data_IF_322538240196
#
_entry.id   IF_322538240196
#
_cell.length_a   1.000
_cell.length_b   1.000
_cell.length_c   1.000
_cell.angle_alpha   90.00
_cell.angle_beta   90.00
_cell.angle_gamma   90.00
#
_symmetry.space_group_name_H-M   'P 1'
#
loop_
_entity.id
_entity.type
_entity.pdbx_description
1 polymer ?
#
# COMPACT_ATOMS: atom_id res chain seq x y z
N UNK A 1 -47.14 6.69 5.51
CA UNK A 1 -46.17 7.13 6.30
C UNK A 1 -44.98 6.39 7.16
N UNK A 2 -45.31 4.83 6.95
CA UNK A 2 -43.67 4.12 7.63
C UNK A 2 -42.99 4.17 5.87
N UNK A 3 -43.21 4.61 4.87
CA UNK A 3 -42.63 4.83 3.37
C UNK A 3 -41.72 5.70 3.15
N UNK A 4 -41.95 6.95 4.18
CA UNK A 4 -41.07 8.06 3.88
C UNK A 4 -40.12 8.33 5.13
N UNK A 5 -40.21 7.67 6.33
CA UNK A 5 -39.02 7.47 7.45
C UNK A 5 -38.00 6.77 6.75
N UNK A 6 -38.03 5.83 6.19
CA UNK A 6 -36.89 4.93 5.94
C UNK A 6 -36.30 5.18 4.50
N UNK A 7 -36.86 5.98 3.60
CA UNK A 7 -35.95 6.84 2.51
C UNK A 7 -35.65 8.27 3.07
N UNK A 8 -36.15 8.85 4.43
CA UNK A 8 -35.34 10.08 5.10
C UNK A 8 -34.28 9.65 6.03
N UNK A 9 -34.21 8.24 6.29
CA UNK A 9 -33.02 7.70 7.01
C UNK A 9 -31.83 7.05 5.94
N UNK A 10 -32.27 6.63 4.72
CA UNK A 10 -31.27 6.23 3.77
C UNK A 10 -30.60 7.62 2.95
N UNK A 11 -31.38 8.48 2.97
CA UNK A 11 -30.66 10.05 1.97
C UNK A 11 -29.71 10.48 3.20
N UNK A 12 -30.25 10.52 4.52
CA UNK A 12 -29.10 11.01 6.13
C UNK A 12 -28.04 10.14 6.03
N UNK A 13 -28.17 8.69 5.80
CA UNK A 13 -27.35 7.85 6.26
C UNK A 13 -26.02 8.20 4.71
N UNK A 14 -26.98 8.35 3.63
CA UNK A 14 -25.79 8.04 2.44
C UNK A 14 -25.33 9.37 1.84
N UNK A 15 -25.64 10.55 2.63
CA UNK A 15 -25.29 12.44 3.02
C UNK A 15 -24.04 12.09 4.11
N UNK A 16 -24.19 11.56 5.16
CA UNK A 16 -23.03 11.47 5.87
C UNK A 16 -22.05 10.52 5.47
N UNK A 17 -22.50 9.64 4.84
CA UNK A 17 -21.19 8.68 3.96
C UNK A 17 -20.31 9.23 2.67
N UNK A 18 -21.43 9.92 2.20
CA UNK A 18 -20.69 10.44 1.35
C UNK A 18 -19.45 12.04 1.78
N UNK A 19 -19.87 12.24 2.64
CA UNK A 19 -19.39 13.59 3.42
C UNK A 19 -17.79 13.11 3.73
N UNK A 20 -18.28 11.63 4.77
CA UNK A 20 -17.06 11.08 4.96
C UNK A 20 -15.79 10.88 3.96
N UNK A 21 -16.52 10.31 2.85
CA UNK A 21 -15.95 9.48 1.30
C UNK A 21 -15.04 11.08 1.08
N UNK A 22 -16.20 12.28 0.98
CA UNK A 22 -15.07 13.57 0.39
C UNK A 22 -14.14 14.05 0.96
N UNK A 23 -14.23 13.98 2.59
CA UNK A 23 -13.49 14.74 3.56
C UNK A 23 -12.14 13.70 3.55
N UNK A 24 -12.07 12.60 3.91
CA UNK A 24 -11.10 11.62 3.57
C UNK A 24 -10.36 11.73 2.15
N UNK A 25 -11.07 12.09 1.44
CA UNK A 25 -10.33 11.68 -0.08
C UNK A 25 -9.74 13.38 0.05
N UNK A 26 -10.73 14.05 0.50
CA UNK A 26 -9.63 15.86 0.24
C UNK A 26 -8.42 15.52 1.39
N UNK A 27 -8.50 14.78 2.40
CA UNK A 27 -7.55 14.68 3.44
C UNK A 27 -6.33 14.18 3.17
N UNK A 28 -6.40 12.80 2.46
CA UNK A 28 -5.52 12.87 1.31
C UNK A 28 -4.96 13.06 -0.42
N UNK A 29 -6.00 13.45 -0.79
CA UNK A 29 -5.33 13.98 -2.61
C UNK A 29 -4.98 15.56 -2.11
N UNK A 30 -5.13 16.44 -1.17
CA UNK A 30 -4.77 17.69 -1.07
C UNK A 30 -3.65 17.81 -0.66
N UNK A 31 -3.10 17.43 0.06
CA UNK A 31 -1.57 17.44 0.37
C UNK A 31 -0.89 16.50 -0.76
N UNK A 32 -0.66 15.93 -1.21
CA UNK A 32 -0.73 14.89 -2.71
C UNK A 32 -0.07 16.07 -3.69
N UNK A 33 -1.25 16.36 -4.20
CA UNK A 33 -1.35 17.59 -4.98
C UNK A 33 -0.35 18.68 -4.96
N UNK A 34 -0.87 18.91 -3.50
CA UNK A 34 0.31 20.38 -2.96
C UNK A 34 1.50 19.94 -3.11
N UNK A 35 2.23 18.67 -2.85
CA UNK A 35 3.17 18.19 -2.53
C UNK A 35 3.89 18.15 -4.45
N UNK A 36 3.26 17.45 -5.02
CA UNK A 36 2.92 17.57 -6.53
C UNK A 36 3.54 18.77 -7.24
N UNK A 37 3.18 20.08 -6.72
CA UNK A 37 3.16 21.00 -7.54
C UNK A 37 4.45 21.19 -7.09
N UNK A 38 5.14 21.33 -6.24
CA UNK A 38 6.85 21.84 -5.92
C UNK A 38 7.70 21.12 -6.51
N UNK A 39 8.14 21.83 -7.28
CA UNK A 39 9.13 21.25 -8.08
C UNK A 39 10.52 21.76 -7.53
N UNK A 40 11.31 21.01 -7.18
CA UNK A 40 12.70 20.96 -7.05
C UNK A 40 13.85 20.74 -7.50
N UNK A 41 14.92 21.82 -8.06
CA UNK A 41 16.21 21.56 -8.93
C UNK A 41 17.43 21.34 -7.90
N UNK A 42 17.35 21.08 -6.57
CA UNK A 42 18.40 21.09 -5.68
C UNK A 42 18.69 19.92 -5.43
N UNK A 43 19.35 18.76 -5.82
CA UNK A 43 19.99 17.37 -5.03
C UNK A 43 20.02 17.21 -3.53
N UNK A 44 20.39 18.42 -2.67
CA UNK A 44 20.61 18.12 -1.51
C UNK A 44 19.39 18.40 -1.08
N UNK A 45 18.59 19.21 -1.32
CA UNK A 45 17.12 19.37 -0.97
C UNK A 45 16.00 18.13 -1.15
N UNK A 46 16.44 17.30 -2.58
CA UNK A 46 16.15 16.19 -2.45
C UNK A 46 16.04 15.00 -1.64
N UNK A 47 17.32 15.15 -1.37
CA UNK A 47 18.01 14.44 -0.44
C UNK A 47 17.58 14.50 1.31
N UNK A 48 17.55 15.65 1.55
CA UNK A 48 16.92 15.90 3.00
C UNK A 48 15.60 15.45 2.86
N UNK A 49 14.42 15.46 1.94
CA UNK A 49 13.06 14.96 1.85
C UNK A 49 13.09 13.90 2.11
N UNK A 50 14.03 13.09 1.19
CA UNK A 50 14.02 11.89 1.07
C UNK A 50 14.19 11.18 2.51
N UNK A 51 15.45 11.88 3.88
CA UNK A 51 15.39 11.58 5.10
C UNK A 51 14.01 12.02 6.04
N UNK A 52 13.22 13.27 5.33
CA UNK A 52 12.02 13.16 6.19
C UNK A 52 10.78 12.06 6.04
N UNK A 53 10.57 11.92 4.51
CA UNK A 53 9.91 10.61 4.28
C UNK A 53 10.40 9.75 5.12
N UNK A 54 11.20 9.24 4.92
CA UNK A 54 11.65 7.73 6.01
C UNK A 54 11.85 8.16 7.55
N UNK A 55 11.95 9.17 7.89
CA UNK A 55 11.25 9.63 9.90
C UNK A 55 10.10 9.77 9.61
N UNK A 56 9.37 10.08 9.15
CA UNK A 56 8.05 10.11 9.00
C UNK A 56 7.43 8.74 8.86
N UNK A 57 7.43 8.08 7.85
CA UNK A 57 7.76 6.40 8.05
C UNK A 57 7.73 6.14 8.79
N UNK A 58 9.04 6.25 9.61
CA UNK A 58 9.48 5.34 11.00
C UNK A 58 8.18 6.00 11.88
N UNK A 59 8.39 7.22 12.58
CA UNK A 59 6.93 7.75 13.17
C UNK A 59 5.76 7.11 13.33
N UNK A 60 5.34 6.84 11.83
CA UNK A 60 4.04 6.33 11.79
C UNK A 60 3.88 4.65 12.07
N UNK A 61 4.70 3.83 11.77
CA UNK A 61 4.78 2.74 12.29
C UNK A 61 5.13 2.73 13.59
N UNK A 62 6.32 3.35 14.05
CA UNK A 62 5.97 3.41 15.74
C UNK A 62 4.74 3.78 16.54
N UNK A 63 3.84 4.64 16.06
CA UNK A 63 2.47 5.36 16.59
C UNK A 63 1.58 4.09 16.76
N UNK A 64 1.79 2.99 14.90
CA UNK A 64 1.02 1.93 14.98
C UNK A 64 1.07 0.98 16.06
N UNK A 65 2.33 0.54 15.82
CA UNK A 65 2.84 0.03 16.75
C UNK A 65 2.43 -0.04 18.23
N UNK A 66 2.81 1.24 18.86
CA UNK A 66 2.31 1.95 19.80
C UNK A 66 0.98 1.64 20.87
N UNK A 67 0.03 2.08 19.67
CA UNK A 67 -1.06 1.79 19.59
C UNK A 67 -1.82 0.17 19.95
N UNK A 68 -1.19 -0.49 18.64
CA UNK A 68 -1.40 -1.96 18.97
C UNK A 68 -0.91 -2.79 19.78
N UNK A 69 0.16 -1.58 20.96
CA UNK A 69 0.65 -2.56 22.02
C UNK A 69 -0.54 -2.33 22.94
N UNK A 70 -0.96 -1.12 23.45
CA UNK A 70 -1.96 -0.60 24.41
C UNK A 70 -3.81 -1.25 24.34
N UNK A 71 -3.74 -2.08 23.02
CA UNK A 71 -4.70 -3.24 22.76
C UNK A 71 -5.52 -4.63 23.81
N UNK A 72 -6.34 -4.40 24.94
CA UNK A 72 -6.65 -4.95 25.49
C UNK A 72 -6.21 -7.09 24.98
N UNK A 73 -5.83 -7.66 25.69
CA UNK A 73 -5.25 -9.11 25.36
C UNK A 73 -4.61 -8.82 24.12
N UNK A 74 -3.16 -8.36 24.28
CA UNK A 74 -2.57 -8.23 22.56
C UNK A 74 -1.99 -9.78 22.89
N UNK A 75 -1.67 -10.75 23.33
CA UNK A 75 -1.62 -12.10 23.26
C UNK A 75 -2.10 -13.03 22.43
N UNK A 76 -3.59 -12.43 22.49
CA UNK A 76 -4.83 -13.21 21.77
C UNK A 76 -4.84 -12.94 20.56
N UNK A 77 -4.87 -11.76 20.34
CA UNK A 77 -5.35 -10.68 19.16
C UNK A 77 -4.20 -10.47 18.35
N UNK A 78 -2.86 -10.53 18.83
CA UNK A 78 -1.52 -10.98 17.90
C UNK A 78 -1.58 -12.09 16.50
N UNK A 79 -1.81 -13.55 17.33
CA UNK A 79 -1.70 -14.30 16.33
C UNK A 79 -2.99 -14.01 15.38
N UNK A 80 -4.22 -13.91 15.53
CA UNK A 80 -5.11 -13.57 14.48
C UNK A 80 -4.79 -12.56 13.72
N UNK A 81 -4.23 -11.76 13.89
CA UNK A 81 -3.60 -10.34 13.20
C UNK A 81 -2.24 -10.85 12.10
N UNK A 82 -1.58 -11.62 12.52
CA UNK A 82 -0.40 -12.45 11.44
C UNK A 82 -1.19 -13.63 10.66
N UNK A 83 -1.96 -14.48 11.30
CA UNK A 83 -2.88 -15.23 10.48
C UNK A 83 -3.46 -14.67 9.38
N UNK A 84 -4.16 -13.83 9.63
CA UNK A 84 -5.48 -13.25 8.88
C UNK A 84 -4.75 -12.45 7.64
N UNK A 85 -3.42 -11.54 8.10
CA UNK A 85 -2.80 -10.31 7.49
C UNK A 85 -2.12 -11.62 6.18
N UNK A 86 -1.57 -12.70 6.75
CA UNK A 86 -1.00 -14.27 5.73
C UNK A 86 -1.55 -14.49 4.64
N UNK A 87 -3.09 -14.88 5.47
CA UNK A 87 -4.52 -15.36 4.59
C UNK A 87 -4.60 -14.25 3.55
N UNK A 88 -4.84 -12.60 3.71
CA UNK A 88 -5.03 -12.02 2.92
C UNK A 88 -4.02 -12.17 2.07
N UNK A 89 -2.78 -11.80 1.97
CA UNK A 89 -1.42 -11.35 1.34
C UNK A 89 -1.13 -12.92 0.22
N UNK A 90 -1.76 -14.05 0.67
CA UNK A 90 -2.20 -15.08 -0.14
C UNK A 90 -2.98 -15.07 -1.08
N UNK A 91 -3.55 -14.85 -0.62
CA UNK A 91 -4.84 -15.01 -1.67
C UNK A 91 -4.94 -13.71 -2.39
N UNK A 92 -4.89 -12.67 -2.13
CA UNK A 92 -4.73 -11.28 -2.97
C UNK A 92 -3.30 -11.52 -4.04
N UNK A 93 -2.12 -12.27 -3.76
CA UNK A 93 -1.06 -12.10 -4.27
C UNK A 93 -1.14 -13.21 -5.28
N UNK A 94 -2.01 -14.58 -5.35
CA UNK A 94 -2.36 -15.20 -6.02
C UNK A 94 -3.28 -14.91 -7.27
N UNK A 95 -4.42 -14.11 -6.86
CA UNK A 95 -5.22 -13.45 -7.44
C UNK A 95 -4.26 -12.44 -8.93
N UNK A 96 -3.29 -11.89 -8.40
CA UNK A 96 -2.40 -11.16 -9.00
C UNK A 96 -1.37 -11.71 -10.09
N UNK A 97 -0.78 -12.81 -9.62
CA UNK A 97 -0.66 -13.77 -10.11
C UNK A 97 -1.02 -14.45 -11.56
N UNK A 98 -2.35 -14.44 -11.18
CA UNK A 98 -2.84 -15.33 -12.20
C UNK A 98 -3.83 -14.39 -13.31
N UNK A 99 -4.17 -13.46 -12.40
CA UNK A 99 -4.32 -12.28 -13.53
C UNK A 99 -3.28 -11.82 -14.37
N UNK A 100 -1.93 -11.87 -13.77
CA UNK A 100 -0.78 -11.09 -14.81
C UNK A 100 -0.38 -12.23 -15.76
N UNK A 101 -0.20 -13.37 -14.88
CA UNK A 101 0.20 -14.35 -16.05
C UNK A 101 -0.66 -14.66 -17.17
N UNK A 102 -1.86 -14.53 -17.06
CA UNK A 102 -2.87 -14.93 -18.21
C UNK A 102 -2.65 -13.40 -19.41
N UNK A 103 -2.37 -12.07 -18.88
CA UNK A 103 -2.00 -11.46 -19.61
C UNK A 103 -0.37 -11.62 -20.27
N UNK A 104 0.40 -11.89 -19.34
CA UNK A 104 1.89 -12.13 -20.12
C UNK A 104 1.28 -13.13 -21.30
N UNK A 105 0.87 -14.46 -21.36
CA UNK A 105 0.47 -15.46 -22.73
C UNK A 105 0.09 -14.62 -23.65
N UNK A 106 -0.53 -13.37 -23.89
CA UNK A 106 -0.86 -12.52 -24.62
C UNK A 106 0.16 -11.59 -25.14
N UNK A 107 1.24 -11.61 -24.49
CA UNK A 107 2.77 -11.14 -24.68
C UNK A 107 3.76 -11.54 -25.99
N UNK A 108 4.45 -11.25 -26.61
CA UNK A 108 5.89 -11.71 -27.02
C UNK A 108 6.60 -12.17 -25.76
N UNK A 109 7.21 -13.60 -26.44
CA UNK A 109 7.90 -13.98 -24.99
C UNK A 109 9.25 -13.23 -24.93
N UNK A 110 9.55 -12.85 -23.50
CA UNK A 110 10.79 -12.18 -23.05
C UNK A 110 11.97 -12.85 -23.82
N UNK A 111 13.10 -11.37 -24.36
CA UNK A 111 14.33 -12.14 -24.47
C UNK A 111 15.20 -12.48 -23.32
N UNK A 112 15.90 -13.42 -23.28
CA UNK A 112 16.94 -13.31 -22.04
C UNK A 112 17.74 -12.71 -21.49
N UNK A 113 17.63 -11.35 -20.85
CA UNK A 113 18.59 -10.83 -20.01
C UNK A 113 19.06 -10.63 -19.04
N UNK A 114 19.41 -11.87 -18.66
CA UNK A 114 20.38 -12.01 -17.46
C UNK A 114 21.27 -11.81 -17.35
N UNK A 115 21.83 -10.90 -17.15
CA UNK A 115 23.46 -9.72 -17.44
C UNK A 115 23.40 -9.79 -15.79
N UNK A 116 24.91 -10.33 -15.29
CA UNK A 116 25.13 -9.75 -13.87
C UNK A 116 24.58 -10.57 -12.60
N UNK A 117 25.38 -10.38 -11.68
CA UNK A 117 24.75 -11.42 -10.64
C UNK A 117 23.34 -9.85 -9.64
N UNK A 118 22.76 -10.68 -9.25
CA UNK A 118 21.77 -10.50 -8.77
C UNK A 118 21.47 -9.42 -7.87
N UNK A 119 21.16 -8.07 -7.11
CA UNK A 119 21.32 -6.89 -6.37
C UNK A 119 21.25 -8.14 -5.21
N UNK A 120 22.10 -8.21 -4.10
CA UNK A 120 21.68 -8.44 -2.22
C UNK A 120 20.29 -8.41 -1.82
N UNK A 121 19.72 -9.51 -1.91
CA UNK A 121 18.20 -8.90 -1.47
C UNK A 121 18.38 -8.70 0.08
N UNK A 122 19.09 -8.95 0.97
CA UNK A 122 20.28 -8.62 1.98
C UNK A 122 19.78 -6.88 2.36
N UNK A 123 20.03 -6.41 1.67
CA UNK A 123 20.06 -4.47 1.63
C UNK A 123 18.39 -4.69 1.58
N UNK A 124 17.45 -5.05 0.97
CA UNK A 124 15.97 -5.05 0.83
C UNK A 124 15.30 -4.97 2.44
N UNK A 125 15.89 -6.53 2.43
CA UNK A 125 15.72 -7.25 3.95
C UNK A 125 15.57 -6.46 4.83
N UNK A 126 16.97 -6.11 4.72
CA UNK A 126 17.23 -5.24 6.62
C UNK A 126 16.49 -4.01 6.37
N UNK A 127 16.46 -3.77 5.01
CA UNK A 127 15.46 -2.13 5.56
C UNK A 127 13.58 -3.02 5.88
N UNK A 128 12.84 -3.68 5.18
CA UNK A 128 12.13 -4.39 6.17
C UNK A 128 12.03 -4.37 7.36
N UNK A 129 13.30 -5.10 7.90
CA UNK A 129 13.40 -5.73 9.02
C UNK A 129 13.48 -4.24 10.10
N UNK A 130 14.31 -3.21 9.82
CA UNK A 130 14.33 -1.76 10.27
C UNK A 130 12.82 -1.19 10.23
N UNK A 131 12.23 -1.46 9.29
CA UNK A 131 10.55 -0.96 9.56
C UNK A 131 10.01 -1.87 10.73
N UNK A 132 10.00 -2.76 10.14
CA UNK A 132 9.29 -3.94 11.47
C UNK A 132 9.69 -3.89 12.68
N UNK A 133 11.33 -3.22 13.46
CA UNK A 133 11.55 -3.34 14.36
C UNK A 133 11.18 -1.98 14.85
N UNK A 134 10.54 -0.87 13.94
CA UNK A 134 9.73 0.40 14.65
C UNK A 134 8.42 0.31 14.80
N UNK A 135 8.15 -0.96 14.56
CA UNK A 135 6.36 -1.36 15.33
C UNK A 135 6.74 -2.26 16.49
N UNK A 136 7.84 -2.87 16.18
CA UNK A 136 8.14 -3.65 17.64
C UNK A 136 8.54 -2.96 18.74
N UNK A 137 9.31 -2.12 18.41
CA UNK A 137 9.22 -0.90 19.33
C UNK A 137 8.09 -0.44 20.23
N UNK A 138 7.46 -0.10 19.27
CA UNK A 138 6.57 1.02 19.20
C UNK A 138 5.33 -0.28 20.24
N UNK A 139 5.12 -1.72 19.85
CA UNK A 139 4.46 -2.64 20.27
C UNK A 139 4.77 -2.73 21.78
N UNK A 140 6.19 -2.71 22.52
CA UNK A 140 6.91 -3.11 23.67
C UNK A 140 6.60 -1.78 24.74
N UNK A 141 6.55 -0.66 24.14
CA UNK A 141 6.81 0.50 24.73
C UNK A 141 5.20 1.12 24.65
N UNK A 142 4.68 0.78 23.99
CA UNK A 142 3.00 1.00 23.86
C UNK A 142 2.07 -0.33 24.97
N UNK A 143 2.81 -1.25 25.36
CA UNK A 143 2.30 -2.23 26.27
C UNK A 143 3.10 -1.71 27.85
N UNK A 144 3.88 -1.52 27.48
CA UNK A 144 4.79 -0.72 28.84
C UNK A 144 4.11 0.43 29.06
N UNK A 145 4.12 1.42 28.25
CA UNK A 145 3.44 2.82 28.89
C UNK A 145 2.04 3.15 28.95
N UNK A 146 1.29 1.59 28.78
CA UNK A 146 -0.50 1.72 28.71
C UNK A 146 -1.24 2.50 29.54
N UNK A 147 -0.81 2.88 31.22
CA UNK A 147 -1.53 3.61 32.03
C UNK A 147 -1.00 4.97 32.40
N UNK A 148 -0.29 5.47 31.02
CA UNK A 148 0.96 6.58 31.45
C UNK A 148 0.57 7.33 30.27
N UNK A 149 0.84 7.33 28.81
CA UNK A 149 0.65 7.90 27.86
C UNK A 149 -0.23 7.40 26.86
N UNK A 150 -1.20 8.05 25.97
CA UNK A 150 -1.71 7.98 25.23
C UNK A 150 -1.73 9.08 23.70
N UNK A 151 -1.55 8.17 22.90
CA UNK A 151 -1.47 9.50 22.03
C UNK A 151 -3.01 10.04 21.48
N UNK A 152 -3.17 11.49 21.19
CA UNK A 152 -4.68 12.01 20.99
C UNK A 152 -5.48 11.35 19.59
N UNK A 153 -6.61 11.14 19.74
CA UNK A 153 -7.04 10.17 18.52
C UNK A 153 -6.95 11.22 17.22
N UNK A 154 -6.35 10.62 16.44
CA UNK A 154 -6.11 11.47 15.09
C UNK A 154 -4.62 11.83 14.99
N UNK A 155 -3.71 11.65 15.65
CA UNK A 155 -2.53 11.63 15.82
C UNK A 155 -1.79 11.50 14.99
N UNK A 156 -1.71 10.04 14.16
CA UNK A 156 -1.35 9.05 12.89
C UNK A 156 -2.24 9.95 12.14
N UNK A 157 -2.91 11.01 11.55
CA UNK A 157 -3.55 11.52 10.43
C UNK A 157 -3.07 12.96 10.13
N UNK A 158 -2.07 13.55 11.54
CA UNK A 158 -1.23 14.57 10.81
C UNK A 158 -0.04 14.04 10.32
N UNK A 159 0.59 13.25 10.84
CA UNK A 159 1.93 12.27 10.30
C UNK A 159 1.48 12.05 8.78
N UNK A 160 0.28 11.58 8.17
CA UNK A 160 0.18 10.56 7.17
C UNK A 160 0.01 11.71 6.02
N UNK A 161 -0.65 13.18 6.80
CA UNK A 161 -0.89 14.45 5.56
C UNK A 161 0.33 14.59 5.68
N UNK A 162 1.86 15.18 6.59
CA UNK A 162 2.58 15.29 6.08
C UNK A 162 3.75 14.46 5.09
N UNK A 163 3.45 13.48 5.21
CA UNK A 163 4.04 12.09 4.85
C UNK A 163 3.52 12.07 3.46
N UNK A 164 2.22 12.30 2.99
CA UNK A 164 1.74 12.17 1.73
C UNK A 164 2.01 13.34 1.03
N UNK A 165 2.26 14.50 1.87
CA UNK A 165 2.63 15.93 1.36
C UNK A 165 4.26 15.64 0.68
N UNK A 166 4.78 15.16 1.65
CA UNK A 166 6.36 14.92 1.12
C UNK A 166 6.97 14.07 -0.64
N UNK A 167 5.59 12.93 0.08
CA UNK A 167 5.13 11.76 -1.10
C UNK A 167 4.86 12.52 -2.66
N UNK A 168 4.23 13.45 -2.78
CA UNK A 168 4.02 14.36 -3.54
C UNK A 168 5.13 14.94 -4.28
N UNK A 169 5.98 15.34 -3.59
CA UNK A 169 7.46 16.03 -3.91
C UNK A 169 7.90 15.33 -4.42
N UNK A 170 8.13 14.20 -4.19
CA UNK A 170 9.17 13.12 -4.18
C UNK A 170 8.32 12.60 -5.97
N UNK A 171 7.00 12.24 -5.69
CA UNK A 171 6.20 11.73 -7.44
C UNK A 171 7.20 13.18 -8.35
N UNK A 172 7.17 13.99 -8.10
CA UNK A 172 7.49 15.33 -9.17
C UNK A 172 8.75 15.49 -9.65
N UNK A 173 8.93 15.15 -8.43
CA UNK A 173 11.01 15.44 -8.66
C UNK A 173 11.50 13.83 -9.23
N UNK A 174 10.95 13.09 -8.96
CA UNK A 174 11.74 11.32 -9.79
C UNK A 174 12.10 11.50 -11.56
N UNK A 175 11.85 12.67 -11.78
CA UNK A 175 12.59 13.29 -13.45
C UNK A 175 11.37 12.44 -14.82
N UNK A 176 10.34 11.48 -13.69
CA UNK A 176 9.37 11.00 -14.90
C UNK A 176 8.16 11.74 -14.98
N UNK A 177 8.06 12.12 -16.35
CA UNK A 177 6.76 13.07 -16.91
C UNK A 177 5.33 11.98 -17.40
N UNK A 178 4.29 12.49 -16.27
CA UNK A 178 3.20 12.08 -16.67
C UNK A 178 2.61 11.49 -17.93
N UNK A 179 3.12 12.45 -18.39
CA UNK A 179 3.27 11.92 -20.27
C UNK A 179 3.69 10.85 -20.53
N UNK A 180 4.78 10.47 -20.08
CA UNK A 180 5.30 9.09 -20.69
C UNK A 180 4.94 7.91 -20.16
N UNK A 181 4.19 7.98 -18.58
CA UNK A 181 3.53 7.32 -17.73
C UNK A 181 2.05 6.93 -18.51
N UNK A 182 1.48 7.97 -18.97
CA UNK A 182 -0.12 8.02 -19.74
C UNK A 182 0.80 7.00 -21.08
N UNK A 183 1.57 7.79 -21.30
CA UNK A 183 2.07 6.73 -23.06
C UNK A 183 2.26 5.18 -23.27
N UNK A 184 2.98 4.46 -21.88
CA UNK A 184 3.01 3.74 -21.27
C UNK A 184 1.63 2.33 -21.65
N UNK A 185 1.55 2.15 -22.76
CA UNK A 185 -0.06 0.96 -22.46
C UNK A 185 -0.14 0.05 -21.63
N UNK A 186 1.49 -0.50 -21.73
CA UNK A 186 1.48 -2.09 -21.10
C UNK A 186 1.44 -1.66 -19.42
N UNK A 187 2.31 -0.60 -19.63
CA UNK A 187 2.15 -0.17 -17.55
C UNK A 187 0.28 0.16 -17.28
N UNK A 188 -0.10 0.65 -18.01
CA UNK A 188 -1.73 0.99 -17.91
C UNK A 188 -2.53 -0.32 -17.49
N UNK A 189 -2.20 -0.70 -19.08
CA UNK A 189 -3.36 -1.88 -18.82
C UNK A 189 -2.85 -2.94 -17.76
N UNK A 190 -1.65 -3.30 -17.41
CA UNK A 190 -0.99 -4.27 -16.20
C UNK A 190 -1.86 -3.43 -14.86
N UNK A 191 -1.78 -2.20 -14.63
CA UNK A 191 -2.39 -1.13 -13.50
C UNK A 191 -3.61 -1.82 -13.12
N UNK A 192 -4.39 -1.45 -14.64
CA UNK A 192 -6.03 -2.21 -14.70
C UNK A 192 -6.17 -3.60 -14.06
N UNK A 193 -5.57 -4.73 -14.91
CA UNK A 193 -5.36 -6.39 -14.16
C UNK A 193 -5.10 -5.92 -12.83
N UNK A 194 -3.96 -5.58 -12.43
CA UNK A 194 -3.67 -5.72 -11.18
C UNK A 194 -4.64 -5.10 -10.11
N UNK A 195 -5.31 -3.93 -10.09
CA UNK A 195 -6.63 -3.18 -9.76
C UNK A 195 -7.55 -4.36 -9.50
N UNK A 196 -8.14 -4.85 -10.85
CA UNK A 196 -9.19 -5.34 -10.62
C UNK A 196 -8.81 -7.16 -9.61
N UNK A 197 -7.91 -7.88 -10.33
CA UNK A 197 -7.42 -9.35 -9.80
C UNK A 197 -7.28 -8.56 -7.95
N UNK A 198 -6.83 -7.50 -7.69
CA UNK A 198 -6.44 -6.93 -6.20
C UNK A 198 -7.89 -7.40 -5.31
N UNK A 199 -8.94 -6.72 -6.15
CA UNK A 199 -10.21 -6.70 -5.65
C UNK A 199 -10.90 -7.72 -5.72
N UNK A 200 -10.85 -8.61 -6.39
CA UNK A 200 -11.13 -10.14 -6.60
C UNK A 200 -10.73 -10.61 -5.77
N UNK A 201 -9.58 -10.44 -5.45
CA UNK A 201 -8.39 -11.00 -4.18
C UNK A 201 -9.52 -11.16 -2.96
N UNK A 202 -9.77 -9.48 -2.66
CA UNK A 202 -9.81 -9.26 -1.69
C UNK A 202 -11.57 -9.18 -1.40
N UNK A 203 -12.52 -9.81 -2.49
CA UNK A 203 -13.77 -10.38 -1.97
C UNK A 203 -13.59 -11.53 -1.48
N UNK A 204 -13.09 -12.86 -2.02
CA UNK A 204 -12.64 -13.93 -1.92
C UNK A 204 -12.31 -13.81 -0.66
N UNK A 205 -11.02 -13.35 -0.30
CA UNK A 205 -10.25 -13.10 0.80
C UNK A 205 -11.55 -12.74 2.23
N UNK A 206 -11.91 -11.84 1.90
CA UNK A 206 -13.67 -12.16 2.72
C UNK A 206 -14.35 -13.18 2.65
N UNK A 207 -14.99 -14.31 1.45
CA UNK A 207 -15.19 -15.27 1.82
C UNK A 207 -14.58 -16.80 3.07
N UNK A 208 -13.47 -16.37 2.30
CA UNK A 208 -12.44 -17.60 3.44
C UNK A 208 -12.12 -16.86 4.51
N UNK A 209 -12.11 -15.25 4.72
CA UNK A 209 -11.41 -15.24 6.41
C UNK A 209 -12.89 -14.74 7.33
N UNK A 210 -14.21 -15.36 6.78
CA UNK A 210 -15.48 -14.79 7.38
C UNK A 210 -15.53 -13.38 7.54
N UNK A 211 -14.98 -12.39 6.64
CA UNK A 211 -15.31 -10.64 6.79
C UNK A 211 -15.95 -10.20 6.03
N UNK A 212 -16.48 -9.12 6.52
CA UNK A 212 -17.19 -8.26 5.60
C UNK A 212 -17.00 -7.64 4.03
N UNK A 213 -17.14 -7.68 3.45
CA UNK A 213 -16.72 -7.96 1.62
C UNK A 213 -15.72 -6.58 1.57
N UNK A 214 -16.80 -5.24 2.02
CA UNK A 214 -16.15 -4.08 2.13
C UNK A 214 -14.65 -4.34 2.75
N UNK A 215 -14.43 -4.64 3.64
CA UNK A 215 -13.51 -5.16 4.72
C UNK A 215 -12.13 -5.41 3.83
N UNK A 216 -12.52 -6.26 3.20
CA UNK A 216 -11.65 -7.30 2.15
C UNK A 216 -11.18 -6.59 0.92
N UNK A 217 -11.70 -5.59 0.42
CA UNK A 217 -11.71 -4.80 -0.40
C UNK A 217 -10.56 -3.66 -0.39
N UNK A 218 -11.30 -3.35 0.97
CA UNK A 218 -10.22 -2.10 1.72
C UNK A 218 -8.73 -2.55 2.06
N UNK A 219 -8.83 -3.76 2.46
CA UNK A 219 -7.41 -5.01 2.77
C UNK A 219 -6.83 -4.83 1.57
N UNK A 220 -7.33 -5.18 0.26
CA UNK A 220 -6.87 -5.25 -1.16
C UNK A 220 -6.54 -4.19 -1.79
N UNK A 221 -6.87 -2.42 -1.25
CA UNK A 221 -6.68 -1.61 -2.19
C UNK A 221 -5.65 -1.13 -1.30
N UNK A 222 -4.39 -1.50 -0.61
CA UNK A 222 -3.31 -0.70 0.10
C UNK A 222 -2.26 -0.98 -1.27
N UNK A 223 -2.41 -2.37 -2.06
CA UNK A 223 -1.30 -2.13 -3.09
C UNK A 223 -0.37 -2.53 -2.87
N UNK A 224 -0.15 -3.03 -1.48
CA UNK A 224 1.99 -2.69 -0.43
C UNK A 224 2.10 -1.83 -0.29
N UNK A 225 1.08 -0.66 -0.07
CA UNK A 225 1.65 0.88 0.52
C UNK A 225 0.98 0.40 1.64
N UNK A 226 2.00 0.10 2.56
CA UNK A 226 1.62 -0.44 3.46
C UNK A 226 1.75 1.12 4.77
N UNK A 227 2.42 2.02 4.84
CA UNK A 227 2.32 2.90 5.61
C UNK A 227 1.14 4.16 5.22
N UNK A 228 0.18 3.85 4.16
CA UNK A 228 -1.04 4.28 3.80
C UNK A 228 -2.11 3.39 4.46
N UNK A 229 -2.36 2.04 3.93
CA UNK A 229 -3.08 0.91 3.81
C UNK A 229 -3.23 1.18 5.67
N UNK A 230 -2.49 1.03 6.74
CA UNK A 230 -2.21 0.83 7.75
C UNK A 230 -3.11 2.00 8.81
N UNK A 231 -2.63 3.45 8.55
CA UNK A 231 -2.91 4.90 8.93
C UNK A 231 -3.99 4.73 8.50
N UNK A 232 -4.58 4.82 7.43
CA UNK A 232 -5.90 5.14 6.97
C UNK A 232 -6.95 4.00 7.41
N UNK A 233 -6.83 2.68 7.83
CA UNK A 233 -7.89 1.91 8.19
C UNK A 233 -7.57 1.45 9.75
N UNK A 234 -6.64 2.56 10.56
CA UNK A 234 -5.76 2.19 12.00
C UNK A 234 -7.77 3.71 12.10
N UNK A 235 -7.07 4.72 11.66
CA UNK A 235 -8.23 5.46 11.71
C UNK A 235 -9.62 4.92 11.50
N UNK A 236 -10.33 4.55 10.32
CA UNK A 236 -11.24 4.18 10.18
C UNK A 236 -12.27 3.13 10.88
N UNK A 237 -11.10 2.00 11.37
CA UNK A 237 -11.30 0.69 12.27
C UNK A 237 -10.58 0.53 13.28
N UNK A 238 -9.60 0.86 13.90
CA UNK A 238 -8.80 1.16 14.89
C UNK A 238 -7.46 0.29 14.75
N UNK A 239 -6.61 0.08 15.59
CA UNK A 239 -5.24 -0.31 15.45
C UNK A 239 -5.26 -1.33 14.57
N UNK A 240 -6.33 -2.76 15.23
CA UNK A 240 -5.89 -3.95 15.03
C UNK A 240 -6.11 -4.37 13.63
N UNK A 241 -7.21 -3.36 12.87
CA UNK A 241 -7.24 -3.58 11.07
C UNK A 241 -6.09 -2.93 10.52
N UNK A 242 -5.29 -1.72 11.39
CA UNK A 242 -4.28 -1.01 10.97
C UNK A 242 -3.09 -1.92 10.77
N UNK A 243 -3.04 -2.73 12.05
CA UNK A 243 -1.75 -4.10 11.87
C UNK A 243 -2.07 -5.58 10.83
N UNK A 244 -3.52 -5.54 10.76
CA UNK A 244 -3.81 -6.67 9.55
C UNK A 244 -3.01 -6.08 7.77
N UNK A 245 -3.49 -4.58 7.54
CA UNK A 245 -2.96 -3.96 7.08
C UNK A 245 -1.94 -4.06 6.66
N UNK A 246 -1.12 -3.60 7.63
CA UNK A 246 0.28 -3.42 7.56
C UNK A 246 1.09 -4.45 7.35
N UNK A 247 0.61 -5.43 7.65
CA UNK A 247 1.46 -6.62 7.91
C UNK A 247 1.04 -7.84 6.05
N UNK A 248 -0.23 -7.42 6.03
CA UNK A 248 -0.47 -7.51 4.96
C UNK A 248 0.49 -7.15 3.64
N UNK A 249 0.73 -5.83 3.40
CA UNK A 249 1.27 -5.24 2.26
C UNK A 249 2.73 -5.50 2.52
N UNK A 250 3.44 -5.33 3.98
CA UNK A 250 4.74 -5.81 3.90
C UNK A 250 4.73 -7.15 3.86
N UNK A 251 4.19 -8.37 3.55
CA UNK A 251 4.37 -9.62 3.54
C UNK A 251 4.39 -9.87 2.00
N UNK A 252 3.61 -8.89 1.58
CA UNK A 252 3.79 -8.60 -0.23
C UNK A 252 4.91 -8.12 -0.94
N UNK A 253 5.41 -7.28 -0.13
CA UNK A 253 7.05 -6.57 -0.39
C UNK A 253 7.81 -7.53 -0.18
N UNK A 254 8.11 -8.18 1.36
CA UNK A 254 8.85 -9.45 1.21
C UNK A 254 8.70 -10.27 0.30
N UNK A 255 8.04 -11.14 -0.26
CA UNK A 255 7.45 -12.20 -1.39
C UNK A 255 8.06 -11.63 -2.60
N UNK A 256 7.78 -10.28 -2.40
CA UNK A 256 7.77 -9.93 -4.22
C UNK A 256 9.61 -9.87 -4.04
N UNK A 257 10.37 -9.90 -3.09
CA UNK A 257 11.98 -10.06 -3.82
C UNK A 257 12.44 -10.90 -3.68
N UNK A 258 11.71 -12.28 -3.50
CA UNK A 258 12.28 -13.31 -3.80
C UNK A 258 11.49 -13.95 -5.34
N UNK A 259 10.29 -13.46 -5.43
CA UNK A 259 9.51 -13.84 -6.59
C UNK A 259 9.90 -13.17 -8.02
N UNK A 260 10.27 -11.73 -8.06
CA UNK A 260 10.61 -10.85 -9.07
C UNK A 260 11.37 -11.85 -10.21
N UNK A 261 12.87 -12.68 -9.41
CA UNK A 261 14.11 -13.11 -10.20
C UNK A 261 13.37 -14.49 -10.62
N UNK A 262 11.64 -15.23 -10.26
CA UNK A 262 11.51 -16.17 -10.75
C UNK A 262 10.72 -16.17 -11.93
N UNK A 263 9.96 -14.89 -11.79
CA UNK A 263 9.00 -14.54 -12.58
C UNK A 263 9.28 -14.00 -14.18
N UNK A 264 10.29 -13.25 -13.55
CA UNK A 264 10.77 -12.45 -15.02
C UNK A 264 11.16 -12.71 -16.19
N UNK A 265 11.74 -14.67 -16.03
CA UNK A 265 12.34 -14.73 -17.06
C UNK A 265 11.11 -15.29 -17.75
N UNK A 266 10.04 -15.21 -18.03
CA UNK A 266 8.88 -16.18 -18.62
C UNK A 266 7.32 -15.09 -18.31
N UNK A 267 7.53 -14.61 -17.11
CA UNK A 267 6.14 -13.79 -16.70
C UNK A 267 6.73 -12.53 -16.65
N UNK A 268 7.19 -11.41 -17.53
CA UNK A 268 7.57 -10.32 -17.14
C UNK A 268 6.51 -9.00 -16.59
N UNK A 269 5.11 -9.13 -16.98
CA UNK A 269 4.48 -8.00 -16.15
C UNK A 269 3.73 -8.95 -14.75
N UNK A 270 3.84 -10.37 -14.72
CA UNK A 270 3.91 -11.08 -13.33
C UNK A 270 4.90 -10.36 -12.45
N UNK A 271 6.05 -10.18 -12.95
CA UNK A 271 7.14 -10.09 -12.33
C UNK A 271 7.25 -8.40 -11.56
N UNK A 272 6.99 -7.89 -12.64
CA UNK A 272 6.69 -6.85 -11.67
C UNK A 272 5.48 -6.18 -11.18
N UNK A 273 4.43 -6.79 -11.50
CA UNK A 273 2.98 -6.44 -10.43
C UNK A 273 2.93 -7.22 -9.52
N UNK A 274 3.53 -8.13 -9.30
CA UNK A 274 3.49 -8.65 -7.80
C UNK A 274 4.16 -7.44 -6.53
N UNK A 275 5.09 -6.23 -7.19
CA UNK A 275 5.32 -5.44 -5.99
C UNK A 275 4.31 -4.34 -5.81
N UNK A 276 3.73 -4.70 -6.77
CA UNK A 276 2.01 -3.26 -6.20
C UNK A 276 2.84 -1.99 -7.11
N UNK A 277 2.25 -1.42 -5.24
CA UNK A 277 2.88 0.35 -5.34
C UNK A 277 4.29 0.72 -5.40
N UNK A 278 4.90 -0.42 -4.73
CA UNK A 278 6.70 -0.62 -4.71
C UNK A 278 7.39 -0.95 -5.99
N UNK A 279 6.81 -0.90 -6.92
CA UNK A 279 7.44 -1.03 -8.38
C UNK A 279 8.33 0.13 -8.68
N UNK A 280 8.02 1.63 -7.98
CA UNK A 280 8.39 2.32 -8.74
C UNK A 280 9.59 2.99 -7.86
N UNK A 281 10.01 2.09 -6.81
CA UNK A 281 11.16 2.71 -5.18
C UNK A 281 11.38 1.18 -5.13
N UNK A 282 11.21 0.63 -3.61
CA UNK A 282 12.01 -0.28 -3.09
C UNK A 282 12.23 -1.63 -3.96
N UNK A 283 11.21 -2.03 -4.62
CA UNK A 283 11.48 -3.38 -5.84
C UNK A 283 12.36 -3.06 -6.98
N UNK A 284 11.99 -1.48 -7.71
CA UNK A 284 12.60 -1.15 -8.80
C UNK A 284 13.91 -1.21 -9.05
N UNK A 285 15.20 -1.38 -7.90
CA UNK A 285 16.50 -2.25 -8.71
C UNK A 285 16.10 -3.14 -8.81
N UNK A 286 15.53 -4.50 -8.25
CA UNK A 286 15.62 -5.76 -8.56
C UNK A 286 14.91 -6.34 -9.87
N UNK A 287 13.77 -5.03 -9.93
CA UNK A 287 12.99 -5.56 -11.40
C UNK A 287 14.27 -5.26 -12.21
N UNK A 288 14.76 -4.41 -12.14
CA UNK A 288 15.91 -3.37 -13.24
C UNK A 288 17.14 -4.75 -13.83
N UNK A 289 17.48 -5.43 -12.39
CA UNK A 289 18.63 -5.92 -11.94
C UNK A 289 18.24 -7.66 -13.09
N UNK A 290 16.97 -7.63 -13.23
CA UNK A 290 16.07 -9.06 -12.86
C UNK A 290 15.59 -8.96 -14.74
N UNK A 291 15.14 -8.05 -14.90
CA UNK A 291 14.42 -8.03 -16.57
C UNK A 291 15.49 -6.91 -17.58
N UNK A 292 16.83 -6.36 -16.95
CA UNK A 292 16.86 -5.04 -17.39
C UNK A 292 16.52 -3.76 -17.68
N UNK A 293 16.90 -2.45 -18.11
CA UNK A 293 16.61 -1.29 -18.12
C UNK A 293 15.48 -1.16 -19.11
N UNK A 294 15.15 -2.12 -20.17
CA UNK A 294 13.69 -2.18 -20.49
C UNK A 294 12.68 -2.17 -20.20
N UNK A 295 12.55 -3.05 -18.95
CA UNK A 295 11.48 -2.83 -18.03
C UNK A 295 11.15 -1.70 -17.21
N UNK A 296 11.84 -0.77 -16.99
CA UNK A 296 12.07 0.29 -16.36
C UNK A 296 10.74 1.09 -16.21
N UNK A 297 10.61 1.15 -17.73
CA UNK A 297 9.42 2.87 -18.02
C UNK A 297 8.29 1.44 -17.88
N UNK A 298 7.73 0.49 -17.96
CA UNK A 298 6.68 -0.54 -17.71
C UNK A 298 6.51 -0.32 -16.13
N UNK A 299 7.65 -0.79 -15.58
CA UNK A 299 7.89 -0.69 -14.15
C UNK A 299 7.01 1.14 -13.28
N UNK A 300 7.61 1.64 -13.69
CA UNK A 300 7.41 3.41 -13.64
C UNK A 300 6.24 3.68 -14.03
N UNK A 301 5.52 2.99 -15.11
CA UNK A 301 4.62 3.62 -15.20
C UNK A 301 2.97 2.74 -14.89
N UNK A 302 3.19 1.74 -14.37
CA UNK A 302 2.59 0.62 -13.63
C UNK A 302 2.55 0.93 -12.01
N UNK A 303 4.06 1.35 -11.49
CA UNK A 303 4.03 1.65 -10.17
C UNK A 303 3.57 2.87 -10.13
N UNK A 304 2.98 4.04 -10.74
CA UNK A 304 2.64 4.85 -10.99
C UNK A 304 1.02 5.09 -10.90
N UNK A 305 0.57 4.05 -11.30
CA UNK A 305 -0.69 3.56 -11.59
C UNK A 305 -1.27 3.06 -9.60
N UNK A 306 -0.14 2.21 -9.77
CA UNK A 306 -0.47 1.74 -7.85
C UNK A 306 -0.52 2.37 -7.19
N UNK A 307 0.38 3.96 -7.34
CA UNK A 307 0.08 4.47 -6.53
C UNK A 307 -0.74 5.63 -6.43
N UNK A 308 -1.58 6.08 -7.46
CA UNK A 308 -2.37 6.92 -6.96
C UNK A 308 -4.14 6.06 -6.57
N UNK A 309 -4.15 5.00 -7.08
CA UNK A 309 -5.24 4.37 -6.90
C UNK A 309 -5.28 4.17 -5.37
N UNK A 310 -4.36 3.83 -4.37
CA UNK A 310 -4.70 3.21 -3.11
C UNK A 310 -5.17 4.47 -2.39
N UNK A 311 -5.10 5.63 -2.60
CA UNK A 311 -5.36 6.85 -1.62
C UNK A 311 -7.29 6.41 -1.67
N UNK A 312 -7.61 6.41 -3.25
CA UNK A 312 -8.95 6.83 -3.39
C UNK A 312 -9.92 5.16 -3.32
N UNK A 313 -9.25 4.11 -3.16
CA UNK A 313 -9.49 2.92 -3.12
C UNK A 313 -10.13 2.98 -1.43
N UNK A 314 -9.28 2.91 -0.83
CA UNK A 314 -8.85 2.73 0.51
C UNK A 314 -9.77 3.90 1.18
N UNK A 315 -9.71 4.97 1.19
CA UNK A 315 -10.83 5.40 2.12
C UNK A 315 -11.96 5.71 1.27
N UNK A 316 -12.40 5.16 0.09
CA UNK A 316 -13.99 4.66 -0.20
C UNK A 316 -14.26 3.49 -0.08
N UNK A 317 -13.57 2.65 0.41
CA UNK A 317 -13.95 1.19 1.27
C UNK A 317 -13.57 1.47 2.62
N UNK A 318 -13.27 1.98 2.96
CA UNK A 318 -13.03 2.17 4.94
C UNK A 318 -14.21 3.21 5.27
N UNK A 319 -14.64 4.20 4.48
CA UNK A 319 -16.09 4.38 4.87
C UNK A 319 -17.63 3.45 4.97
N UNK A 320 -17.24 2.06 4.89
CA UNK A 320 -18.32 1.69 5.14
C UNK A 320 -17.95 0.89 6.19
N UNK A 321 -19.40 0.57 7.38
CA UNK A 321 -19.25 0.20 8.42
C UNK A 321 -18.68 -1.29 7.73
N UNK A 322 -18.01 -1.80 9.12
CA UNK A 322 -17.81 -3.19 9.55
C UNK A 322 -18.70 -4.29 10.56
#
# INVERSE_FOLDING_TARGET
MLFTFTDEIKVIFVKDTMEEIINGLLIVLVPMVLGYLVKIQNQNALAFINKIVMLLLYVILFMMGFMLGQLEHLEQKLPIIVMTALGLSAIILTCNILGLAIYDRTLPKPVNYLQGELPSRWHSLMDSIKLLSAVIIGIVLGWLCNDWLHFPHGSNLYVLIALIFFVGIQLRNNGISLKEVLLNKQGLIMGAIFTLSSLIGGVISAFFLSMPITQGLAFSSGFGWYSLSSVVLTNAWGPMQGSIAFFNDLSREILSLFLIPLFMQHYRSTAIGITGATALDCTLPIIQKSGGIEVTPIAISFGMVTNLLPPLLLVFFSSFPI
#
